data_IF_940992601057
#
_entry.id   IF_940992601057
#
_cell.length_a   1.000
_cell.length_b   1.000
_cell.length_c   1.000
_cell.angle_alpha   90.00
_cell.angle_beta   90.00
_cell.angle_gamma   90.00
#
_symmetry.space_group_name_H-M   'P 1'
#
loop_
_entity.id
_entity.type
_entity.pdbx_description
1 polymer ?
#
# COMPACT_ATOMS: atom_id res chain seq x y z
N UNK A 1 10.24 1.21 -10.72
CA UNK A 1 9.31 1.03 -12.03
C UNK A 1 7.78 0.53 -11.49
N UNK A 2 6.77 1.17 -12.33
CA UNK A 2 5.61 1.05 -12.64
C UNK A 2 4.63 -0.32 -12.02
N UNK A 3 4.25 -1.53 -11.44
CA UNK A 3 3.67 -2.45 -11.83
C UNK A 3 2.44 -2.64 -12.76
N UNK A 4 2.74 -4.00 -13.60
CA UNK A 4 2.13 -4.08 -14.98
C UNK A 4 0.80 -3.96 -14.55
N UNK A 5 -0.19 -4.25 -13.22
CA UNK A 5 -1.22 -3.86 -12.53
C UNK A 5 -2.11 -2.47 -12.87
N UNK A 6 -1.32 -1.66 -12.77
CA UNK A 6 -1.55 -0.35 -12.34
C UNK A 6 -1.12 0.82 -13.59
N UNK A 7 -1.94 1.74 -13.26
CA UNK A 7 -1.90 2.87 -14.22
C UNK A 7 -1.11 3.96 -13.97
N UNK A 8 -1.54 4.07 -12.19
CA UNK A 8 -1.23 4.85 -11.46
C UNK A 8 -0.96 4.93 -9.99
N UNK A 9 0.14 5.05 -9.57
CA UNK A 9 0.58 4.72 -8.31
C UNK A 9 1.46 6.08 -7.62
N UNK A 10 0.48 6.16 -6.89
CA UNK A 10 1.06 8.48 -5.87
C UNK A 10 0.15 6.98 -4.36
N UNK A 11 1.26 8.16 -3.38
CA UNK A 11 0.81 8.02 -1.36
C UNK A 11 1.72 9.01 -1.21
N UNK A 12 1.28 8.58 0.51
CA UNK A 12 1.34 9.89 1.07
C UNK A 12 1.63 8.99 2.39
N UNK A 13 3.08 9.62 2.91
CA UNK A 13 3.25 9.24 4.69
C UNK A 13 2.76 10.15 5.58
N UNK A 14 2.28 10.16 6.06
CA UNK A 14 1.72 11.40 7.08
C UNK A 14 2.09 10.52 9.08
N UNK A 15 2.37 11.77 9.15
CA UNK A 15 3.26 11.35 10.98
C UNK A 15 2.12 12.71 11.40
N UNK A 16 1.49 12.22 12.58
CA UNK A 16 0.92 13.23 13.48
C UNK A 16 0.74 12.87 15.07
N UNK A 17 1.34 13.76 15.37
CA UNK A 17 1.41 14.21 16.97
C UNK A 17 0.37 13.93 17.48
N UNK A 18 0.28 12.92 18.83
CA UNK A 18 -0.94 12.60 19.75
C UNK A 18 -0.37 13.13 21.13
N UNK A 19 -1.73 12.74 22.27
CA UNK A 19 -0.93 12.82 23.39
C UNK A 19 -0.26 12.27 24.14
N UNK A 20 0.11 10.89 23.34
CA UNK A 20 0.82 9.83 23.95
C UNK A 20 1.99 9.38 22.91
N UNK A 21 2.73 10.03 21.69
CA UNK A 21 3.34 10.01 20.78
C UNK A 21 3.05 10.61 18.74
N UNK A 22 3.27 9.46 18.20
CA UNK A 22 3.29 9.58 17.02
C UNK A 22 2.31 8.24 16.09
N UNK A 23 1.12 8.89 15.73
CA UNK A 23 0.03 8.35 14.71
C UNK A 23 1.13 8.36 13.53
N UNK A 24 1.54 7.44 12.57
CA UNK A 24 1.98 7.04 11.52
C UNK A 24 0.97 6.77 10.51
N UNK A 25 0.83 7.33 9.25
CA UNK A 25 0.15 6.50 8.21
C UNK A 25 0.59 6.33 6.51
N UNK A 26 0.25 5.25 6.22
CA UNK A 26 0.45 5.54 4.37
C UNK A 26 -0.85 5.27 3.66
N UNK A 27 -0.71 5.82 2.82
CA UNK A 27 -2.01 6.14 2.14
C UNK A 27 -1.28 5.85 1.00
N UNK A 28 -1.99 5.12 0.00
CA UNK A 28 -2.09 5.24 -1.82
C UNK A 28 -3.45 5.07 -2.60
N UNK A 29 -3.01 5.69 -3.39
CA UNK A 29 -4.07 6.27 -4.44
C UNK A 29 -3.47 5.01 -5.77
N UNK A 30 -4.44 4.52 -6.66
CA UNK A 30 -4.02 3.69 -7.34
C UNK A 30 -5.50 3.83 -8.63
N UNK A 31 -4.57 3.75 -10.22
CA UNK A 31 -5.65 3.71 -10.69
C UNK A 31 -5.23 1.92 -11.52
N UNK A 32 -6.25 0.69 -11.36
CA UNK A 32 -5.88 -0.30 -11.86
C UNK A 32 -6.22 -0.38 -13.29
N UNK A 33 -4.75 -0.99 -13.88
CA UNK A 33 -4.75 -1.31 -15.81
C UNK A 33 -6.01 -1.98 -15.50
N UNK A 34 -7.17 -2.47 -15.88
CA UNK A 34 -8.10 -3.70 -16.14
C UNK A 34 -7.95 -4.21 -17.30
N UNK A 35 -7.53 -3.61 -18.55
CA UNK A 35 -6.93 -4.37 -19.44
C UNK A 35 -5.91 -5.85 -19.39
N UNK A 36 -4.56 -5.48 -18.31
CA UNK A 36 -3.99 -6.07 -17.48
C UNK A 36 -4.68 -7.22 -16.52
N UNK A 37 -5.92 -7.57 -16.12
CA UNK A 37 -6.66 -8.31 -14.69
C UNK A 37 -6.28 -9.64 -15.71
N UNK A 38 -6.59 -10.39 -16.34
CA UNK A 38 -6.74 -11.50 -16.63
C UNK A 38 -5.07 -12.15 -16.86
N UNK A 39 -4.00 -11.16 -17.46
CA UNK A 39 -3.12 -11.53 -17.86
C UNK A 39 -1.69 -12.02 -16.60
N UNK A 40 -2.53 -11.23 -15.28
CA UNK A 40 -1.57 -10.93 -14.36
C UNK A 40 -2.21 -11.57 -13.07
N UNK A 41 -3.96 -12.33 -12.81
CA UNK A 41 -4.14 -12.58 -11.77
C UNK A 41 -4.84 -13.91 -12.03
N UNK A 42 -4.72 -14.15 -13.67
CA UNK A 42 -5.69 -15.75 -14.50
C UNK A 42 -6.77 -15.27 -15.04
N UNK A 43 -6.98 -15.97 -15.77
CA UNK A 43 -8.49 -16.11 -16.46
C UNK A 43 -9.48 -16.20 -15.32
N UNK A 44 -10.95 -15.01 -15.72
CA UNK A 44 -11.91 -15.14 -15.16
C UNK A 44 -11.81 -13.26 -13.87
N UNK A 45 -10.65 -13.41 -13.90
CA UNK A 45 -10.33 -12.14 -12.44
C UNK A 45 -10.88 -11.33 -13.11
N UNK A 46 -11.89 -10.61 -12.44
CA UNK A 46 -12.32 -9.14 -12.05
C UNK A 46 -11.82 -7.99 -11.45
N UNK A 47 -12.29 -6.70 -11.63
CA UNK A 47 -12.10 -5.47 -11.11
C UNK A 47 -11.87 -5.69 -9.45
N UNK A 48 -12.98 -6.27 -8.96
CA UNK A 48 -12.99 -6.31 -7.69
C UNK A 48 -11.75 -7.01 -7.15
N UNK A 49 -11.87 -8.57 -7.64
CA UNK A 49 -10.15 -9.53 -6.94
C UNK A 49 -8.93 -8.70 -7.45
N UNK A 50 -8.67 -7.35 -8.69
CA UNK A 50 -7.48 -6.60 -8.86
C UNK A 50 -7.50 -5.58 -7.47
N UNK A 51 -8.28 -4.94 -7.25
CA UNK A 51 -8.52 -4.27 -5.95
C UNK A 51 -7.85 -4.63 -4.78
N UNK A 52 -8.71 -5.52 -4.63
CA UNK A 52 -8.38 -6.52 -2.84
C UNK A 52 -6.67 -6.95 -3.51
N UNK A 53 -6.57 -7.58 -4.40
CA UNK A 53 -4.74 -7.91 -4.66
C UNK A 53 -4.32 -6.82 -4.29
N UNK A 54 -4.29 -5.71 -5.25
CA UNK A 54 -3.67 -4.27 -4.75
C UNK A 54 -3.87 -4.14 -3.81
N UNK A 55 -4.70 -4.04 -2.93
CA UNK A 55 -4.73 -3.31 -1.91
C UNK A 55 -3.85 -4.33 -0.46
N UNK A 56 -4.30 -5.51 -0.88
CA UNK A 56 -3.41 -6.40 -0.01
C UNK A 56 -2.09 -6.13 -0.10
N UNK A 57 -1.38 -6.41 -1.19
CA UNK A 57 -0.24 -6.26 -1.62
C UNK A 57 0.49 -4.50 -0.70
N UNK A 58 0.09 -4.03 -1.38
CA UNK A 58 0.71 -2.13 -1.26
C UNK A 58 0.16 -2.39 0.58
N UNK A 59 -0.90 -2.75 1.18
CA UNK A 59 -0.94 -2.64 2.48
C UNK A 59 0.06 -3.19 3.58
N UNK A 60 0.21 -4.40 2.81
CA UNK A 60 1.15 -5.52 3.66
C UNK A 60 2.70 -4.82 3.64
N UNK A 61 3.22 -4.37 2.57
CA UNK A 61 4.34 -3.86 2.69
C UNK A 61 4.93 -2.04 2.90
N UNK A 62 3.76 -1.71 3.15
CA UNK A 62 3.64 -0.30 4.03
C UNK A 62 3.40 -0.44 5.58
N UNK A 63 2.65 -1.34 5.96
CA UNK A 63 2.63 -1.73 7.18
C UNK A 63 4.07 -2.57 8.24
N UNK A 64 4.37 -3.32 7.34
CA UNK A 64 6.08 -3.72 7.53
C UNK A 64 7.26 -2.64 7.37
N UNK A 65 6.73 -1.69 6.43
CA UNK A 65 7.58 -0.22 6.82
C UNK A 65 7.47 0.55 7.76
N UNK A 66 5.46 0.55 8.53
CA UNK A 66 5.42 1.29 9.53
C UNK A 66 6.29 0.73 10.85
N UNK A 67 6.14 -0.68 11.05
CA UNK A 67 6.51 -1.21 11.87
C UNK A 67 8.11 -1.00 12.11
N UNK A 68 8.86 -1.65 11.09
CA UNK A 68 10.24 -1.45 11.26
C UNK A 68 10.60 0.42 11.84
N UNK A 69 10.09 1.29 11.24
CA UNK A 69 10.11 2.68 11.78
C UNK A 69 9.91 3.02 12.78
N UNK A 70 8.93 1.91 13.90
CA UNK A 70 8.36 2.01 14.67
C UNK A 70 9.50 1.69 15.44
N UNK A 71 9.84 0.58 15.59
CA UNK A 71 10.51 0.11 16.38
C UNK A 71 11.56 0.82 16.15
N UNK A 72 12.16 0.95 15.25
CA UNK A 72 13.73 2.12 15.18
C UNK A 72 13.41 3.39 15.80
N UNK A 73 12.39 4.05 15.67
CA UNK A 73 12.03 5.39 16.92
C UNK A 73 11.99 5.20 18.44
N UNK A 74 11.06 4.20 18.24
CA UNK A 74 11.00 3.44 20.19
C UNK A 74 12.46 2.89 20.52
N UNK A 75 13.21 2.30 19.92
CA UNK A 75 14.71 2.01 20.28
C UNK A 75 15.43 2.95 20.94
N UNK A 76 14.92 4.30 20.77
CA UNK A 76 15.75 5.64 20.54
C UNK A 76 15.60 6.91 21.08
N UNK A 77 14.54 6.29 22.04
CA UNK A 77 14.02 7.34 23.22
C UNK A 77 14.50 7.53 24.45
#
# INVERSE_FOLDING_TARGET
TLPALMNLHTGVWTFRETGTGVAATSQHTVVIRAENIEKILGPEADVAQAREYVKAALSTNSRATLGHAKDYAEARR
#
